data_IF_532855401856
#
_entry.id   IF_532855401856
#
_cell.length_a   1.000
_cell.length_b   1.000
_cell.length_c   1.000
_cell.angle_alpha   90.00
_cell.angle_beta   90.00
_cell.angle_gamma   90.00
#
_symmetry.space_group_name_H-M   'P 1'
#
loop_
_entity.id
_entity.type
_entity.pdbx_description
1 polymer ?
#
# COMPACT_ATOMS: atom_id res chain seq x y z
N UNK A 1 7.08 -5.36 -21.33
CA UNK A 1 5.46 -5.59 -21.37
C UNK A 1 5.29 -6.74 -20.55
N UNK A 2 4.70 -6.47 -19.31
CA UNK A 2 4.35 -7.61 -18.35
C UNK A 2 2.88 -8.06 -18.52
N UNK A 3 2.44 -9.43 -18.28
CA UNK A 3 1.43 -9.99 -18.20
C UNK A 3 0.94 -10.94 -17.25
N UNK A 4 0.29 -10.82 -16.04
CA UNK A 4 -0.23 -12.22 -15.31
C UNK A 4 -1.51 -12.66 -15.29
N UNK A 5 -1.60 -13.77 -15.46
CA UNK A 5 -3.23 -13.78 -15.08
C UNK A 5 -3.38 -15.08 -14.43
N UNK A 6 -2.53 -15.25 -13.17
CA UNK A 6 -2.71 -16.12 -11.95
C UNK A 6 -1.24 -15.41 -10.72
N UNK A 7 -1.67 -15.54 -9.59
CA UNK A 7 -0.81 -14.73 -8.43
C UNK A 7 0.53 -15.45 -8.53
N UNK A 8 1.49 -14.39 -8.26
CA UNK A 8 2.69 -14.06 -8.53
C UNK A 8 3.35 -12.84 -9.23
N UNK A 9 4.26 -12.99 -8.84
CA UNK A 9 5.03 -11.19 -8.84
C UNK A 9 6.15 -11.43 -10.21
N UNK A 10 6.20 -9.92 -10.88
CA UNK A 10 7.33 -9.96 -11.85
C UNK A 10 7.81 -8.62 -12.09
N UNK A 11 8.91 -8.36 -12.20
CA UNK A 11 9.82 -7.15 -12.29
C UNK A 11 9.56 -6.23 -13.66
N UNK A 12 9.77 -5.30 -13.86
CA UNK A 12 9.63 -4.11 -14.67
C UNK A 12 10.33 -2.86 -14.40
N UNK A 13 10.54 -1.59 -15.55
CA UNK A 13 10.50 -0.84 -15.58
C UNK A 13 10.00 0.21 -15.90
N UNK A 14 9.42 1.28 -15.02
CA UNK A 14 8.59 2.54 -15.84
C UNK A 14 9.35 3.78 -15.65
N UNK A 15 9.42 4.21 -16.62
CA UNK A 15 10.45 5.51 -16.51
C UNK A 15 11.47 5.90 -15.77
N UNK A 16 11.97 4.90 -16.31
CA UNK A 16 13.09 4.50 -15.67
C UNK A 16 13.29 3.92 -14.69
N UNK A 17 12.37 3.99 -13.54
CA UNK A 17 12.01 3.24 -12.21
C UNK A 17 11.92 1.81 -12.16
N UNK A 18 12.90 0.89 -11.39
CA UNK A 18 12.84 -0.57 -10.80
C UNK A 18 11.03 -0.74 -10.31
N UNK A 19 10.31 -1.41 -10.62
CA UNK A 19 9.49 -1.74 -10.03
C UNK A 19 9.21 -3.45 -9.79
N UNK A 20 8.24 -3.93 -9.59
CA UNK A 20 7.80 -5.07 -9.14
C UNK A 20 6.18 -4.91 -9.28
N UNK A 21 5.83 -5.60 -9.02
CA UNK A 21 4.02 -6.30 -9.83
C UNK A 21 3.79 -7.66 -8.90
N UNK A 22 2.78 -7.65 -8.10
CA UNK A 22 2.44 -8.35 -7.79
C UNK A 22 1.10 -9.28 -7.99
N UNK A 23 0.31 -10.49 -8.49
CA UNK A 23 -0.87 -10.30 -8.48
C UNK A 23 -1.46 -11.04 -7.17
N UNK A 24 -1.43 -10.09 -6.11
CA UNK A 24 -1.36 -10.66 -4.84
C UNK A 24 -2.56 -10.77 -4.03
N UNK A 25 -2.91 -12.36 -3.99
CA UNK A 25 -4.49 -12.76 -3.48
C UNK A 25 -4.10 -13.54 -2.40
N UNK A 26 -3.21 -13.04 -1.29
CA UNK A 26 -2.51 -13.56 -0.59
C UNK A 26 -3.42 -14.49 0.91
N UNK A 27 -5.15 -13.35 0.85
CA UNK A 27 -5.67 -14.73 2.08
C UNK A 27 -6.83 -15.15 0.70
N UNK A 28 -6.68 -15.33 -0.11
CA UNK A 28 -7.74 -16.53 -1.12
C UNK A 28 -7.35 -17.46 -0.79
N UNK A 29 -8.27 -18.35 -0.17
CA UNK A 29 -7.93 -19.94 -0.26
C UNK A 29 -8.25 -20.80 -2.07
N UNK A 30 -9.31 -20.09 -2.75
CA UNK A 30 -10.32 -20.48 -3.73
C UNK A 30 -10.40 -19.79 -4.28
N UNK A 31 -10.53 -19.82 -5.49
CA UNK A 31 -11.26 -19.09 -6.53
C UNK A 31 -11.69 -19.54 -8.10
N UNK A 32 -12.42 -19.27 -8.82
CA UNK A 32 -12.64 -19.49 -10.10
C UNK A 32 -13.27 -18.03 -11.19
N UNK A 33 -12.87 -17.76 -12.14
CA UNK A 33 -12.91 -17.12 -12.94
C UNK A 33 -11.67 -16.46 -13.45
N UNK A 34 -11.68 -14.73 -13.72
CA UNK A 34 -10.63 -14.41 -14.46
C UNK A 34 -9.98 -13.32 -13.39
N UNK A 35 -8.62 -13.25 -13.19
CA UNK A 35 -7.82 -11.99 -12.77
C UNK A 35 -6.74 -11.80 -14.00
N UNK A 36 -6.15 -10.53 -14.25
CA UNK A 36 -4.89 -10.62 -15.36
C UNK A 36 -4.88 -8.40 -14.66
N UNK A 37 -3.66 -8.88 -14.50
CA UNK A 37 -2.53 -7.65 -14.27
C UNK A 37 -1.55 -7.55 -15.20
N UNK A 38 -1.34 -6.10 -16.01
CA UNK A 38 -0.71 -5.81 -16.98
C UNK A 38 0.35 -4.53 -16.65
N UNK A 39 1.10 -4.35 -17.60
CA UNK A 39 1.97 -3.69 -17.46
C UNK A 39 2.44 -3.39 -19.29
N UNK A 40 2.68 -2.07 -19.89
CA UNK A 40 2.47 -2.10 -21.05
C UNK A 40 3.32 -0.99 -21.81
N UNK A 41 4.17 -0.20 -20.69
CA UNK A 41 4.93 0.28 -20.85
C UNK A 41 5.02 1.91 -20.51
N UNK A 42 3.34 2.29 -20.61
CA UNK A 42 2.85 3.52 -20.35
C UNK A 42 2.10 3.60 -18.79
N UNK A 43 1.43 2.24 -18.57
CA UNK A 43 0.53 2.06 -17.52
C UNK A 43 0.65 0.67 -17.29
N UNK A 44 0.02 0.52 -15.87
CA UNK A 44 -0.40 -0.95 -14.89
C UNK A 44 -1.93 -0.83 -15.15
N UNK A 45 -2.57 -2.10 -15.38
CA UNK A 45 -3.93 -2.17 -15.10
C UNK A 45 -4.20 -3.67 -14.30
N UNK A 46 -5.05 -3.57 -13.73
CA UNK A 46 -5.93 -5.20 -13.05
C UNK A 46 -7.26 -4.83 -13.41
N UNK A 47 -7.50 -5.95 -13.26
CA UNK A 47 -8.79 -6.73 -13.64
C UNK A 47 -9.33 -7.68 -13.44
N UNK A 48 -10.47 -8.13 -12.33
CA UNK A 48 -11.07 -8.89 -11.69
C UNK A 48 -12.24 -9.48 -11.69
N UNK A 49 -12.65 -10.63 -12.24
CA UNK A 49 -13.99 -10.87 -12.29
C UNK A 49 -13.98 -12.46 -11.71
N UNK A 50 -13.74 -12.51 -10.36
CA UNK A 50 -13.71 -13.52 -9.33
C UNK A 50 -14.70 -14.17 -8.60
N UNK A 51 -15.29 -15.29 -8.30
CA UNK A 51 -16.50 -15.95 -8.13
C UNK A 51 -15.95 -17.25 -6.92
N UNK A 52 -16.44 -18.52 -6.17
CA UNK A 52 -16.42 -18.77 -5.06
C UNK A 52 -15.20 -18.72 -4.16
N UNK A 53 -15.27 -17.50 -3.60
CA UNK A 53 -14.06 -16.74 -2.75
C UNK A 53 -14.34 -17.13 -1.81
N UNK A 54 -13.02 -17.91 -0.95
CA UNK A 54 -13.17 -18.16 0.36
C UNK A 54 -11.94 -18.02 1.31
N UNK A 55 -11.55 -17.15 2.18
CA UNK A 55 -10.50 -16.90 2.99
C UNK A 55 -10.13 -17.85 3.61
N UNK A 56 -8.61 -17.72 3.34
CA UNK A 56 -7.43 -18.50 3.90
C UNK A 56 -7.51 -18.49 5.74
N UNK A 57 -7.62 -17.34 6.03
CA UNK A 57 -7.62 -16.76 7.37
C UNK A 57 -8.94 -16.13 7.57
N UNK A 58 -9.83 -16.02 7.96
CA UNK A 58 -10.98 -15.11 8.24
C UNK A 58 -10.63 -14.15 9.09
N UNK A 59 -10.52 -13.84 10.01
CA UNK A 59 -9.78 -13.30 11.01
C UNK A 59 -8.55 -12.26 10.38
N UNK A 60 -8.52 -11.64 9.64
CA UNK A 60 -7.21 -11.27 8.64
C UNK A 60 -7.86 -10.11 7.33
N UNK A 61 -9.89 -10.64 7.82
CA UNK A 61 -10.78 -9.60 7.08
C UNK A 61 -10.43 -9.73 5.70
N UNK A 62 -9.71 -8.95 5.02
CA UNK A 62 -9.45 -8.55 3.58
C UNK A 62 -8.80 -9.97 2.58
N UNK A 63 -8.94 -10.25 1.70
CA UNK A 63 -8.94 -11.30 0.83
C UNK A 63 -7.74 -11.09 -0.48
N UNK A 64 -7.23 -10.51 -0.89
CA UNK A 64 -6.17 -9.82 -1.32
C UNK A 64 -5.61 -8.00 -1.51
N UNK A 65 -4.74 -8.34 -2.16
CA UNK A 65 -4.00 -6.76 -2.59
C UNK A 65 -2.80 -6.84 -3.78
N UNK A 66 -4.04 -6.78 -4.80
CA UNK A 66 -3.24 -6.29 -6.02
C UNK A 66 -2.77 -5.28 -6.51
N UNK A 67 -1.54 -5.39 -6.67
CA UNK A 67 -0.34 -3.79 -6.57
C UNK A 67 0.90 -4.18 -7.44
N UNK A 68 1.54 -2.96 -7.01
CA UNK A 68 2.94 -3.04 -7.80
C UNK A 68 3.56 -2.01 -6.25
N UNK A 69 4.82 -1.74 -6.64
CA UNK A 69 6.04 -1.48 -5.61
C UNK A 69 7.81 -1.37 -5.84
N UNK A 70 7.88 -0.48 -5.58
CA UNK A 70 9.11 0.19 -5.17
C UNK A 70 9.63 0.12 -3.83
N UNK A 71 11.09 -1.07 -4.41
CA UNK A 71 11.68 -1.29 -2.62
C UNK A 71 11.48 -2.83 -2.29
N UNK A 72 12.01 -2.98 -1.52
CA UNK A 72 12.16 -4.45 -0.99
C UNK A 72 10.87 -5.11 0.15
N UNK A 73 9.99 -5.65 -0.99
CA UNK A 73 8.79 -6.41 0.23
C UNK A 73 9.80 -7.30 0.86
N UNK A 74 9.68 -7.40 2.20
CA UNK A 74 9.19 -8.14 3.43
C UNK A 74 9.06 -9.75 3.10
N UNK A 75 7.84 -9.73 2.78
CA UNK A 75 6.68 -11.17 3.14
C UNK A 75 7.34 -11.48 2.25
N UNK A 76 7.84 -11.12 0.67
CA UNK A 76 8.27 -11.95 -0.10
C UNK A 76 9.80 -11.97 -0.55
N UNK A 77 10.16 -11.51 0.45
CA UNK A 77 11.80 -11.51 0.16
C UNK A 77 12.34 -11.27 -0.76
N UNK A 78 11.96 -9.92 -1.41
CA UNK A 78 11.78 -9.60 -3.15
C UNK A 78 12.00 -8.27 -3.29
N UNK A 79 13.01 -7.50 -4.33
CA UNK A 79 13.37 -6.64 -4.69
C UNK A 79 13.81 -6.68 -6.79
N UNK A 80 13.01 -5.65 -6.95
CA UNK A 80 13.57 -5.20 -8.45
C UNK A 80 14.80 -4.67 -8.13
N UNK A 81 16.12 -5.39 -9.19
CA UNK A 81 17.06 -4.82 -9.07
C UNK A 81 16.96 -3.56 -9.43
N UNK A 82 18.17 -2.71 -8.73
CA UNK A 82 18.38 -1.05 -8.46
C UNK A 82 17.60 -0.07 -8.47
N UNK A 83 16.73 -0.99 -7.05
CA UNK A 83 16.24 0.25 -6.37
C UNK A 83 17.27 0.53 -4.64
N UNK A 84 16.55 1.92 -4.81
CA UNK A 84 17.45 2.67 -3.93
C UNK A 84 16.91 2.14 -2.05
N UNK A 85 15.76 1.41 -2.46
CA UNK A 85 15.13 1.03 -0.43
C UNK A 85 15.61 -0.31 -0.57
N UNK A 86 16.19 -0.96 0.71
CA UNK A 86 15.47 0.36 1.86
C UNK A 86 16.86 0.73 2.45
N UNK A 87 16.45 2.10 3.40
CA UNK A 87 17.39 2.69 3.77
C UNK A 87 16.37 3.10 5.42
N UNK A 88 17.46 3.70 6.45
CA UNK A 88 16.99 4.18 7.75
C UNK A 88 15.89 5.52 7.74
N UNK A 89 14.66 5.35 8.30
CA UNK A 89 14.07 6.23 8.14
C UNK A 89 14.46 8.19 8.80
N UNK A 90 15.83 7.71 9.36
CA UNK A 90 16.43 9.00 9.89
C UNK A 90 16.74 9.26 8.48
N UNK A 91 17.33 8.30 7.34
CA UNK A 91 18.28 9.08 6.17
C UNK A 91 17.14 10.00 5.52
N UNK A 92 15.83 9.76 5.29
CA UNK A 92 14.72 10.59 4.60
C UNK A 92 14.39 11.30 4.72
N UNK A 93 15.38 12.64 3.33
CA UNK A 93 14.53 13.85 3.65
C UNK A 93 13.29 14.03 3.21
N UNK A 94 13.17 13.49 1.98
CA UNK A 94 11.55 13.52 1.55
C UNK A 94 11.97 12.26 0.84
N UNK A 95 10.21 11.93 0.38
CA UNK A 95 9.75 10.48 -0.85
C UNK A 95 8.62 11.33 -1.31
N UNK A 96 8.93 11.94 -2.54
CA UNK A 96 7.64 12.50 -2.88
C UNK A 96 6.88 11.39 -3.68
N UNK A 97 6.00 11.10 -3.74
CA UNK A 97 5.16 10.15 -4.96
C UNK A 97 4.12 10.26 -5.40
N UNK A 98 4.04 10.20 -6.57
CA UNK A 98 2.51 11.17 -7.46
C UNK A 98 2.07 10.09 -8.63
N UNK A 99 0.99 9.79 -8.72
CA UNK A 99 0.33 8.80 -9.42
C UNK A 99 -0.98 8.93 -10.10
N UNK A 100 -1.61 9.19 -11.49
CA UNK A 100 -2.86 9.32 -11.59
C UNK A 100 -3.52 7.43 -12.00
N UNK A 101 -4.88 7.96 -11.53
CA UNK A 101 -5.54 6.41 -10.69
C UNK A 101 -6.90 6.34 -10.71
N UNK A 102 -7.90 5.41 -11.35
CA UNK A 102 -8.75 4.91 -11.62
C UNK A 102 -9.87 3.72 -11.29
N UNK A 103 -10.02 3.61 -10.58
CA UNK A 103 -10.67 2.33 -9.88
C UNK A 103 -12.31 1.67 -10.37
N UNK A 104 -12.43 1.19 -10.64
CA UNK A 104 -14.24 0.79 -10.92
C UNK A 104 -14.17 -0.96 -10.18
N UNK A 105 -15.64 -0.72 -9.55
CA UNK A 105 -15.77 -2.30 -9.04
C UNK A 105 -17.22 -1.78 -8.47
N UNK A 106 -18.17 -2.99 -8.01
CA UNK A 106 -19.55 -3.27 -7.92
C UNK A 106 -19.93 -2.58 -6.75
N UNK A 107 -20.38 -2.10 -6.38
CA UNK A 107 -21.39 -1.13 -5.34
C UNK A 107 -20.91 -1.63 -3.77
N UNK A 108 -21.11 -2.75 -3.69
CA UNK A 108 -21.29 -3.38 -2.17
C UNK A 108 -19.87 -4.30 -2.07
N UNK A 109 -18.30 -4.25 -2.80
CA UNK A 109 -17.52 -4.90 -2.37
C UNK A 109 -16.82 -3.77 -1.62
N UNK A 110 -16.49 -4.35 -0.45
CA UNK A 110 -15.28 -3.74 0.83
C UNK A 110 -14.11 -3.60 -0.60
N UNK A 111 -13.36 -2.57 -0.50
CA UNK A 111 -12.12 -2.16 -1.40
C UNK A 111 -11.69 -1.29 -0.62
N UNK A 112 -10.29 -0.91 -0.85
CA UNK A 112 -9.50 0.22 -0.75
C UNK A 112 -8.71 0.71 -1.81
N UNK A 113 -8.09 1.57 -1.53
CA UNK A 113 -6.81 2.19 -2.37
C UNK A 113 -5.59 2.67 -1.47
N UNK A 114 -5.16 2.10 -0.99
CA UNK A 114 -4.15 1.82 -0.19
C UNK A 114 -2.64 1.96 -0.71
N UNK A 115 -1.92 2.43 -0.18
CA UNK A 115 -0.59 2.80 -0.37
C UNK A 115 0.06 2.15 1.32
N UNK A 116 1.48 1.54 1.08
CA UNK A 116 2.28 1.05 1.92
C UNK A 116 3.53 1.19 2.34
N UNK A 117 4.21 0.72 3.37
CA UNK A 117 5.59 0.59 3.74
C UNK A 117 5.37 -0.52 5.18
N UNK A 118 6.24 -1.35 5.23
CA UNK A 118 6.80 -1.80 6.03
C UNK A 118 8.60 -1.37 6.63
N UNK A 119 8.01 -0.89 7.98
CA UNK A 119 9.55 -0.36 8.68
C UNK A 119 9.95 -1.67 9.76
N UNK A 120 11.06 -2.01 9.48
CA UNK A 120 11.63 -3.13 9.96
C UNK A 120 13.23 -2.65 10.59
N UNK A 121 13.21 -3.38 12.18
CA UNK A 121 14.54 -3.68 12.91
C UNK A 121 15.71 -3.57 11.93
N UNK A 122 15.73 -5.08 10.76
CA UNK A 122 16.69 -5.33 10.21
C UNK A 122 16.48 -4.60 8.54
N UNK A 123 17.69 -4.61 7.81
CA UNK A 123 17.37 -4.40 6.34
C UNK A 123 16.59 -5.13 5.35
N UNK A 124 16.76 -6.26 5.81
CA UNK A 124 16.09 -7.59 4.52
C UNK A 124 15.31 -9.11 5.51
N UNK A 125 14.31 -8.24 6.86
CA UNK A 125 13.55 -9.16 7.12
C UNK A 125 12.68 -9.96 6.22
N UNK A 126 12.21 -10.99 6.74
CA UNK A 126 11.27 -12.04 5.73
C UNK A 126 10.18 -11.79 5.82
N UNK A 127 9.97 -11.18 6.81
CA UNK A 127 8.91 -11.24 7.88
C UNK A 127 8.56 -10.00 8.55
N UNK A 128 7.47 -9.22 9.51
CA UNK A 128 7.42 -8.26 10.44
C UNK A 128 7.01 -9.01 11.86
N UNK A 129 7.40 -8.54 12.65
CA UNK A 129 7.27 -8.96 14.05
C UNK A 129 7.22 -7.79 15.00
N UNK A 130 6.92 -8.28 16.49
CA UNK A 130 7.03 -6.94 17.58
C UNK A 130 8.52 -5.96 17.35
N UNK A 131 8.04 -4.59 17.26
CA UNK A 131 9.01 -3.74 16.70
C UNK A 131 8.95 -3.30 15.60
N UNK A 132 8.63 -3.89 14.54
CA UNK A 132 8.52 -3.20 13.41
C UNK A 132 6.77 -2.52 13.06
N UNK A 133 6.84 -1.90 11.97
CA UNK A 133 5.27 -0.92 11.71
C UNK A 133 5.19 -1.35 10.12
N UNK A 134 4.14 -1.18 10.09
CA UNK A 134 3.32 -1.47 8.72
C UNK A 134 2.89 0.21 8.71
N UNK A 135 2.43 0.99 8.08
CA UNK A 135 2.03 2.21 7.99
C UNK A 135 1.10 2.55 6.43
N UNK A 136 0.11 2.14 6.16
CA UNK A 136 -1.41 2.39 5.18
C UNK A 136 -1.74 4.15 5.38
N UNK A 137 -1.76 4.41 3.85
CA UNK A 137 -2.03 5.60 3.43
C UNK A 137 -3.15 5.17 2.11
N UNK A 138 -4.80 5.52 2.75
CA UNK A 138 -5.55 5.29 2.19
C UNK A 138 -6.42 6.30 1.55
N UNK A 139 -6.16 6.43 0.25
CA UNK A 139 -7.38 7.47 -0.49
C UNK A 139 -8.42 7.47 -0.72
N UNK A 140 -8.89 6.29 -0.56
CA UNK A 140 -10.42 5.90 -1.19
C UNK A 140 -10.59 4.38 -0.44
N UNK A 141 -11.33 4.29 0.37
CA UNK A 141 -12.79 3.46 0.72
C UNK A 141 -13.95 3.24 0.41
N UNK A 142 -14.29 1.22 0.58
CA UNK A 142 -15.94 1.66 0.27
C UNK A 142 -15.92 0.40 0.85
N UNK A 143 -17.18 0.17 2.08
CA UNK A 143 -17.31 -0.54 2.60
C UNK A 143 -16.55 -1.09 3.54
N UNK A 144 -15.53 -0.92 3.90
CA UNK A 144 -14.03 -1.07 4.46
C UNK A 144 -13.25 -0.27 5.65
N UNK A 145 -13.38 -0.51 6.78
CA UNK A 145 -12.34 0.65 7.82
C UNK A 145 -11.26 0.03 8.02
N UNK A 146 -10.44 0.63 8.49
CA UNK A 146 -8.84 0.36 8.91
C UNK A 146 -9.08 -0.87 10.03
N UNK A 147 -8.15 -1.11 10.15
CA UNK A 147 -7.82 -2.37 11.59
C UNK A 147 -7.71 -1.71 12.78
N UNK A 148 -8.08 -1.74 13.94
CA UNK A 148 -7.77 -1.67 15.06
C UNK A 148 -9.04 -0.39 15.39
N UNK A 149 -8.37 0.45 16.04
CA UNK A 149 -9.34 1.69 16.57
C UNK A 149 -8.71 3.46 15.90
N UNK A 150 -9.79 4.08 15.62
CA UNK A 150 -9.24 5.24 15.77
C UNK A 150 -8.35 6.43 16.71
N UNK A 151 -7.24 6.48 16.79
CA UNK A 151 -6.89 7.30 17.98
C UNK A 151 -6.62 8.94 17.56
N UNK A 152 -6.44 9.33 16.41
CA UNK A 152 -6.29 11.20 16.25
C UNK A 152 -6.75 11.12 14.95
N UNK A 153 -7.02 12.44 14.48
CA UNK A 153 -6.87 12.93 13.36
C UNK A 153 -5.44 13.95 13.10
N UNK A 154 -5.05 13.78 11.47
CA UNK A 154 -4.24 15.18 11.17
C UNK A 154 -4.32 15.34 10.33
N UNK A 155 -3.87 16.76 9.91
CA UNK A 155 -4.15 17.75 8.67
C UNK A 155 -2.55 17.15 7.52
N UNK A 156 -2.45 16.88 6.64
CA UNK A 156 -1.61 16.66 5.80
C UNK A 156 -1.52 17.40 4.28
N UNK A 157 -1.19 17.84 4.09
CA UNK A 157 -0.93 18.47 2.40
C UNK A 157 -0.66 17.07 1.46
N UNK A 158 -1.53 17.68 0.20
CA UNK A 158 -1.17 16.51 -1.07
C UNK A 158 -1.57 17.62 -2.09
N UNK A 159 -1.39 17.11 -3.56
CA UNK A 159 -1.59 18.13 -4.41
C UNK A 159 -2.78 17.04 -5.23
N UNK A 160 -4.08 17.43 -4.91
CA UNK A 160 -4.90 17.00 -5.72
C UNK A 160 -5.48 17.18 -7.42
N UNK A 161 -5.41 16.64 -8.37
CA UNK A 161 -5.45 17.30 -9.51
C UNK A 161 -4.70 18.69 -10.07
N UNK A 162 -3.79 18.41 -9.47
CA UNK A 162 -2.57 20.14 -9.48
C UNK A 162 -3.13 20.98 -8.70
N UNK A 163 -4.20 20.63 -7.83
CA UNK A 163 -4.45 21.93 -6.57
C UNK A 163 -3.72 21.66 -5.39
N UNK A 164 -3.01 21.95 -4.52
CA UNK A 164 -2.92 21.55 -2.69
C UNK A 164 -3.94 21.84 -2.43
N UNK A 165 -4.09 21.04 -1.50
CA UNK A 165 -5.28 21.03 -0.77
C UNK A 165 -4.85 20.18 0.81
N UNK A 166 -5.12 20.26 1.79
CA UNK A 166 -4.97 20.17 3.53
C UNK A 166 -5.89 19.12 3.33
N UNK A 167 -5.43 17.67 3.39
CA UNK A 167 -6.47 16.71 3.69
C UNK A 167 -6.36 16.21 4.75
N UNK A 168 -7.95 16.01 5.58
CA UNK A 168 -7.88 15.60 6.94
C UNK A 168 -7.92 13.87 6.83
N UNK A 169 -6.89 13.19 7.44
CA UNK A 169 -6.22 12.16 8.06
C UNK A 169 -7.07 11.37 9.32
N UNK A 170 -7.61 10.35 8.96
CA UNK A 170 -7.81 9.47 10.29
C UNK A 170 -6.56 8.53 10.48
N UNK A 171 -5.69 8.74 11.88
CA UNK A 171 -5.29 7.72 12.17
C UNK A 171 -5.58 6.43 12.75
N UNK A 172 -5.58 5.75 12.42
CA UNK A 172 -6.03 4.16 12.92
C UNK A 172 -4.84 3.18 13.31
N UNK A 173 -4.76 2.83 14.48
CA UNK A 173 -3.96 2.23 15.14
C UNK A 173 -4.52 0.62 15.81
N UNK A 174 -3.59 -0.18 15.08
CA UNK A 174 -3.84 -1.55 15.88
C UNK A 174 -2.37 -2.55 16.28
N UNK A 175 -2.43 -3.07 17.46
CA UNK A 175 -1.82 -3.75 17.84
C UNK A 175 -1.05 -5.26 17.76
N UNK A 176 -0.83 -5.67 16.77
CA UNK A 176 -0.78 -7.26 15.92
C UNK A 176 0.73 -7.70 16.25
N UNK A 177 0.84 -8.96 15.60
CA UNK A 177 2.00 -9.44 15.70
C UNK A 177 3.22 -8.44 15.09
N UNK A 178 2.89 -7.47 14.85
CA UNK A 178 3.67 -5.81 14.49
C UNK A 178 2.53 -4.86 14.64
N UNK A 179 2.94 -3.12 14.52
CA UNK A 179 2.16 -1.99 14.88
C UNK A 179 1.66 -1.83 13.50
N UNK A 180 -0.04 -1.86 13.49
CA UNK A 180 -0.80 -1.63 12.11
C UNK A 180 -1.12 -0.11 12.54
N UNK A 181 -0.46 1.13 11.58
CA UNK A 181 -0.98 2.11 11.49
C UNK A 181 -1.36 2.48 10.09
N UNK A 182 -2.50 2.90 10.07
CA UNK A 182 -3.84 3.57 8.83
C UNK A 182 -3.58 4.68 8.66
N UNK A 183 -3.38 5.74 7.82
CA UNK A 183 -3.92 6.87 7.87
C UNK A 183 -5.04 7.18 6.28
N UNK A 184 -6.46 7.35 7.25
CA UNK A 184 -7.26 7.01 6.13
C UNK A 184 -7.60 8.64 5.98
N UNK A 185 -7.79 9.01 4.26
CA UNK A 185 -8.65 10.49 4.19
C UNK A 185 -10.19 10.22 4.67
N UNK A 186 -10.31 11.28 5.01
CA UNK A 186 -11.88 11.49 4.95
C UNK A 186 -12.92 11.86 3.92
N UNK A 187 -12.00 12.40 3.13
CA UNK A 187 -12.75 12.96 1.76
C UNK A 187 -12.01 11.55 1.00
N UNK A 188 -12.48 10.46 0.29
CA UNK A 188 -11.87 9.22 -0.65
C UNK A 188 -12.46 9.81 -2.07
N UNK A 189 -10.98 9.49 -2.47
CA UNK A 189 -11.02 10.24 -4.02
C UNK A 189 -10.91 8.39 -4.89
N UNK A 190 -11.72 8.44 -5.78
CA UNK A 190 -11.65 7.04 -6.35
C UNK A 190 -11.29 6.91 -7.86
N UNK A 191 -10.96 8.40 -8.27
CA UNK A 191 -10.12 8.30 -9.35
C UNK A 191 -9.45 10.29 -9.43
N UNK A 192 -8.35 10.04 -9.65
CA UNK A 192 -7.78 11.63 -9.42
C UNK A 192 -6.32 11.35 -9.85
N UNK A 193 -5.44 12.08 -9.93
CA UNK A 193 -4.10 12.27 -9.87
C UNK A 193 -3.59 13.06 -8.41
N UNK A 194 -2.62 12.22 -7.87
CA UNK A 194 -2.17 12.96 -5.99
C UNK A 194 -0.76 12.63 -6.42
N UNK A 195 0.11 13.71 -5.85
CA UNK A 195 1.23 13.81 -5.41
C UNK A 195 1.37 14.41 -4.08
N UNK A 196 2.29 13.76 -3.16
CA UNK A 196 2.13 13.78 -1.63
C UNK A 196 3.60 13.57 -1.33
N UNK A 197 4.12 13.86 -0.06
CA UNK A 197 5.17 13.28 0.34
C UNK A 197 5.45 12.18 1.72
N UNK A 198 5.77 10.69 1.69
CA UNK A 198 5.81 9.57 2.63
C UNK A 198 6.48 10.33 3.83
N UNK A 199 7.20 11.63 3.80
CA UNK A 199 7.74 12.11 4.86
C UNK A 199 7.09 12.28 6.23
N UNK A 200 5.85 13.31 5.91
CA UNK A 200 4.45 13.64 6.49
C UNK A 200 4.29 12.69 6.97
N UNK A 201 3.53 11.24 6.48
CA UNK A 201 2.99 10.46 7.23
C UNK A 201 4.01 9.82 7.69
N UNK A 202 5.66 9.51 7.73
CA UNK A 202 6.74 9.12 8.86
C UNK A 202 6.58 9.60 10.40
N UNK A 203 6.52 10.99 9.77
CA UNK A 203 6.74 12.12 11.27
C UNK A 203 5.57 12.40 11.67
N UNK A 204 4.54 11.72 11.37
CA UNK A 204 3.15 11.07 12.08
C UNK A 204 2.91 10.66 12.78
N UNK A 205 3.24 9.16 12.26
CA UNK A 205 3.71 8.04 13.04
C UNK A 205 4.56 7.98 14.01
N UNK A 206 5.92 8.28 13.90
CA UNK A 206 6.85 8.81 14.61
C UNK A 206 6.44 9.59 16.03
N UNK A 207 5.39 10.55 15.47
CA UNK A 207 4.73 11.20 16.98
C UNK A 207 3.89 10.06 17.62
N UNK A 208 3.18 9.48 16.88
CA UNK A 208 2.11 8.70 17.19
C UNK A 208 2.91 7.19 18.32
N UNK A 209 3.75 7.20 17.54
CA UNK A 209 4.43 6.24 18.42
C UNK A 209 5.68 6.34 19.43
N UNK A 210 5.45 8.21 19.93
CA UNK A 210 6.69 8.50 20.42
C UNK A 210 6.73 7.98 21.58
N UNK A 211 5.36 7.22 22.52
CA UNK A 211 5.32 6.59 23.76
C UNK A 211 5.03 5.16 24.13
N UNK A 212 5.39 4.55 22.26
CA UNK A 212 5.44 2.90 22.27
C UNK A 212 6.05 2.12 22.97
N UNK A 213 5.47 1.39 23.65
CA UNK A 213 6.74 0.19 24.64
C UNK A 213 6.89 -0.84 23.55
N UNK A 214 6.30 -0.77 22.47
CA UNK A 214 7.19 -2.10 21.08
C UNK A 214 8.08 -1.36 19.89
N UNK A 215 7.85 -0.29 19.64
CA UNK A 215 8.51 0.28 18.78
C UNK A 215 9.87 1.30 19.96
N UNK A 216 10.69 0.80 19.69
CA UNK A 216 11.85 1.51 20.65
C UNK A 216 12.27 2.82 20.07
N UNK A 217 12.98 2.66 18.65
CA UNK A 217 13.39 3.84 18.12
C UNK A 217 12.98 3.78 16.25
N UNK A 218 12.04 4.80 16.24
CA UNK A 218 11.14 4.85 15.17
C UNK A 218 12.24 5.23 13.71
N UNK A 219 12.89 5.94 14.03
CA UNK A 219 13.86 6.66 13.18
C UNK A 219 14.96 5.83 12.88
N UNK A 220 15.24 4.72 13.47
CA UNK A 220 16.12 3.61 13.27
C UNK A 220 16.08 2.17 12.66
N UNK A 221 14.39 2.81 12.37
CA UNK A 221 13.87 1.74 11.30
C UNK A 221 14.66 1.65 9.94
N UNK A 222 14.05 0.74 9.36
CA UNK A 222 14.46 0.56 7.59
C UNK A 222 12.80 0.78 7.01
N UNK A 223 12.99 1.62 6.00
CA UNK A 223 11.82 1.76 5.51
C UNK A 223 12.27 0.99 4.24
N UNK A 224 11.47 0.39 4.01
CA UNK A 224 11.85 -0.77 2.99
C UNK A 224 10.85 -0.88 1.62
N UNK A 225 9.86 -0.37 1.52
CA UNK A 225 9.37 -0.56 0.21
C UNK A 225 8.02 0.84 0.36
N UNK A 226 8.01 0.80 -1.02
CA UNK A 226 5.85 1.53 -1.28
C UNK A 226 5.31 0.93 -1.87
N UNK A 227 4.39 -0.14 -1.32
CA UNK A 227 3.37 -0.86 -2.09
C UNK A 227 2.22 0.11 -2.39
N UNK A 228 1.52 0.12 -4.06
CA UNK A 228 0.36 0.69 -4.32
C UNK A 228 -0.40 -0.03 -5.03
N UNK A 229 -1.70 -0.18 -4.23
CA UNK A 229 -2.77 -1.50 -4.76
C UNK A 229 -3.86 -1.20 -3.83
N UNK A 230 -5.23 -2.29 -4.16
CA UNK A 230 -6.61 -2.19 -3.45
C UNK A 230 -6.61 -3.50 -2.26
N UNK A 231 -6.45 -3.29 -1.75
CA UNK A 231 -7.22 -4.21 -0.46
C UNK A 231 -8.73 -4.58 -1.06
N UNK A 232 -9.12 -5.67 -1.18
CA UNK A 232 -10.40 -5.81 -1.07
C UNK A 232 -11.04 -7.21 -0.61
N UNK A 233 -12.49 -7.13 -0.22
CA UNK A 233 -12.78 -8.48 0.01
C UNK A 233 -13.06 -8.70 1.65
N UNK A 234 -13.81 -9.50 2.16
CA UNK A 234 -14.19 -9.68 3.58
C UNK A 234 -14.53 -11.20 3.57
N UNK A 235 -14.82 -11.63 4.94
CA UNK A 235 -14.95 -13.39 5.29
C UNK A 235 -16.52 -13.43 3.98
N UNK A 236 -17.50 -12.64 4.34
CA UNK A 236 -18.46 -12.53 3.51
C UNK A 236 -18.61 -12.63 2.30
N UNK A 237 -17.33 -11.95 1.61
CA UNK A 237 -17.34 -11.92 0.26
C UNK A 237 -17.41 -13.28 -0.69
N UNK A 238 -18.23 -13.48 -1.40
CA UNK A 238 -18.17 -14.23 -2.57
C UNK A 238 -17.88 -14.42 -3.82
N UNK A 239 -18.29 -13.08 -4.30
CA UNK A 239 -17.94 -12.66 -5.51
C UNK A 239 -16.70 -11.22 -5.35
N UNK A 240 -16.08 -11.06 -6.55
CA UNK A 240 -15.03 -9.98 -6.69
C UNK A 240 -15.31 -9.15 -7.91
N UNK A 241 -16.37 -8.09 -8.51
CA UNK A 241 -15.91 -7.50 -9.95
C UNK A 241 -15.75 -6.30 -9.71
N UNK A 242 -13.62 -6.00 -10.19
CA UNK A 242 -13.81 -4.69 -9.80
C UNK A 242 -12.16 -5.07 -10.64
N UNK A 243 -11.41 -3.35 -10.74
CA UNK A 243 -10.82 -3.29 -11.33
C UNK A 243 -9.50 -1.96 -11.40
N UNK A 244 -8.33 -1.77 -11.65
CA UNK A 244 -7.75 -0.29 -11.41
C UNK A 244 -7.05 -0.28 -12.42
N UNK A 245 -6.55 0.96 -12.83
CA UNK A 245 -5.61 1.55 -13.90
C UNK A 245 -4.64 2.79 -13.14
N UNK A 246 -3.75 2.19 -13.54
CA UNK A 246 -2.53 3.41 -12.74
C UNK A 246 -1.60 4.11 -13.80
N UNK A 247 -1.20 5.53 -13.78
CA UNK A 247 -0.84 5.95 -15.15
C UNK A 247 0.17 7.36 -14.49
N UNK A 248 0.81 7.77 -15.12
CA UNK A 248 1.64 9.62 -14.62
C UNK A 248 2.55 9.27 -13.28
N UNK A 249 3.32 7.59 -13.37
CA UNK A 249 3.81 7.47 -12.00
C UNK A 249 5.02 7.98 -12.05
N UNK A 250 5.40 8.65 -10.85
CA UNK A 250 7.21 8.83 -10.60
C UNK A 250 7.56 9.26 -9.11
N UNK A 251 8.68 9.48 -8.81
CA UNK A 251 8.76 9.17 -7.32
C UNK A 251 10.30 9.78 -7.24
N UNK A 252 10.27 10.90 -6.13
CA UNK A 252 11.74 11.64 -6.13
C UNK A 252 12.24 11.34 -4.48
N UNK A 253 13.17 10.51 -4.08
CA UNK A 253 13.85 10.02 -3.31
C UNK A 253 14.70 10.66 -2.81
N UNK A 254 14.75 11.65 -1.97
CA UNK A 254 16.12 12.41 -1.00
C UNK A 254 16.19 11.84 0.23
N UNK A 255 17.46 11.33 -0.08
CA UNK A 255 18.51 10.84 1.02
C UNK A 255 19.70 12.14 2.05
N UNK A 256 18.94 12.30 3.24
CA UNK A 256 20.37 13.25 3.75
C UNK A 256 21.62 12.30 3.53
N UNK A 257 22.57 13.26 3.37
CA UNK A 257 24.14 13.13 3.24
C UNK A 257 24.54 12.99 4.60
#
# INVERSE_FOLDING_TARGET
>A
MVLMTKPGTSDFVWNGIPLSMELNLWNIKEYSGSVAMKFDGEKITFDADIQNLSPKEPERYVLGYPEFYYGYKPWENHTAEGSKLPVPVSSMKSFSVEVSFDIHHEPSLPLNFAMETWLTREKYQTEASIGDVEIMVWFYFNNLTPGGEKIEEFTIPFVLNGESVEGTWELWLAEWGWDYLAFRLKDPVKKGRVKFDVRHFLDAAGKALSSSARVKDFEDLYFTVWEIGTEFGSPETKSAQFGWKFENFSIDLEVRE
#
